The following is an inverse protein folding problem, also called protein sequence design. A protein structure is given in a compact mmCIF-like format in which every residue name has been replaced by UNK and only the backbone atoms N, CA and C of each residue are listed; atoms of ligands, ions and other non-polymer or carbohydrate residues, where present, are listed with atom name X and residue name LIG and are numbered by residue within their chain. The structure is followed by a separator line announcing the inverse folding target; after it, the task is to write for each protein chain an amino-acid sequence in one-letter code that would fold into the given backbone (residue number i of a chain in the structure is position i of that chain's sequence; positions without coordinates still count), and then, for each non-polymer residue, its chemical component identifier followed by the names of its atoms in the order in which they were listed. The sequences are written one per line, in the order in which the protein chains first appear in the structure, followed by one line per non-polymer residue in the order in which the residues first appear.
data_IF_586250441485
#
_entry.id   IF_586250441485
#
_cell.length_a   1.000
_cell.length_b   1.000
_cell.length_c   1.000
_cell.angle_alpha   90.00
_cell.angle_beta   90.00
_cell.angle_gamma   90.00
#
_symmetry.space_group_name_H-M   'P 1'
#
loop_
_entity.id
_entity.type
_entity.pdbx_description
1 polymer ?
#
# COMPACT_ATOMS: atom_id res chain seq x y z
N UNK A 1 5.47 -10.80 14.13
CA UNK A 1 4.86 -11.78 13.34
C UNK A 1 3.23 -11.53 13.65
N UNK A 2 2.93 -12.20 14.83
CA UNK A 2 1.37 -11.75 15.17
C UNK A 2 0.48 -11.07 14.72
N UNK A 3 1.11 -9.92 14.90
CA UNK A 3 0.40 -8.44 14.34
C UNK A 3 0.62 -8.04 13.09
N UNK A 4 1.40 -8.55 12.37
CA UNK A 4 1.69 -8.55 10.68
C UNK A 4 1.05 -9.26 10.28
N UNK A 5 0.49 -10.06 10.73
CA UNK A 5 -0.50 -11.10 10.17
C UNK A 5 -2.07 -10.97 10.34
N UNK A 6 -1.89 -10.70 11.29
CA UNK A 6 -3.33 -10.00 11.50
C UNK A 6 -3.80 -8.63 10.48
N UNK A 7 -2.90 -8.01 10.93
CA UNK A 7 -3.06 -6.50 10.25
C UNK A 7 -2.98 -7.02 8.50
N UNK A 8 -2.54 -8.10 8.23
CA UNK A 8 -2.08 -8.26 6.44
C UNK A 8 -3.92 -8.56 6.20
N UNK A 9 -3.89 -9.61 7.32
CA UNK A 9 -5.66 -10.49 6.99
C UNK A 9 -6.88 -9.54 7.07
N UNK A 10 -6.40 -8.49 7.75
CA UNK A 10 -7.48 -7.76 8.12
C UNK A 10 -7.59 -6.51 6.72
N UNK A 11 -6.66 -6.13 6.25
CA UNK A 11 -6.03 -5.38 5.03
C UNK A 11 -6.18 -5.50 3.51
N UNK A 12 -5.91 -7.17 3.83
CA UNK A 12 -5.93 -8.33 2.39
C UNK A 12 -7.15 -7.85 1.98
N UNK A 13 -8.45 -8.45 2.39
CA UNK A 13 -9.69 -8.36 1.66
C UNK A 13 -10.03 -6.88 1.18
N UNK A 14 -9.61 -6.14 2.16
CA UNK A 14 -9.82 -4.34 1.11
C UNK A 14 -8.96 -4.44 -0.03
N UNK A 15 -7.33 -4.70 -0.30
CA UNK A 15 -6.75 -4.78 -1.05
C UNK A 15 -7.25 -5.77 -2.07
N UNK A 16 -8.06 -6.45 -2.00
CA UNK A 16 -8.29 -7.23 -3.00
C UNK A 16 -9.26 -7.15 -3.42
N UNK A 17 -10.40 -6.34 -3.08
CA UNK A 17 -11.88 -5.90 -3.54
C UNK A 17 -11.54 -4.69 -4.48
N UNK A 18 -9.98 -3.92 -4.20
CA UNK A 18 -10.19 -2.54 -5.16
C UNK A 18 -9.01 -3.22 -6.08
N UNK A 19 -8.19 -4.09 -6.28
CA UNK A 19 -7.67 -4.53 -7.23
C UNK A 19 -8.37 -5.30 -8.00
N UNK A 20 -9.37 -6.25 -7.57
CA UNK A 20 -10.11 -7.18 -8.26
C UNK A 20 -11.00 -6.00 -9.02
N UNK A 21 -11.87 -5.45 -8.68
CA UNK A 21 -12.30 -4.27 -9.57
C UNK A 21 -12.08 -3.54 -10.66
N UNK A 22 -10.39 -2.63 -10.23
CA UNK A 22 -9.76 -2.20 -10.82
C UNK A 22 -9.41 -3.29 -12.09
N UNK A 23 -9.12 -4.37 -12.14
CA UNK A 23 -8.94 -5.45 -13.02
C UNK A 23 -10.04 -5.24 -14.00
N UNK A 24 -11.38 -5.11 -13.45
CA UNK A 24 -11.90 -6.09 -13.99
C UNK A 24 -12.74 -4.55 -15.02
N UNK A 25 -12.51 -3.14 -14.49
CA UNK A 25 -12.78 -1.65 -15.38
C UNK A 25 -11.28 -2.00 -16.66
N UNK A 26 -9.84 -2.38 -16.15
CA UNK A 26 -9.14 -2.76 -17.48
C UNK A 26 -9.03 -3.81 -18.16
N UNK A 27 -9.96 -4.54 -17.99
CA UNK A 27 -10.01 -5.93 -18.69
C UNK A 27 -11.24 -5.03 -19.90
N UNK A 28 -12.64 -4.49 -19.40
CA UNK A 28 -13.39 -3.83 -20.08
C UNK A 28 -12.77 -2.33 -21.23
N UNK A 29 -11.81 -2.11 -20.38
CA UNK A 29 -11.28 -0.81 -21.12
C UNK A 29 -10.27 -1.74 -22.14
N UNK A 30 -9.12 -2.61 -22.22
CA UNK A 30 -8.81 -3.67 -22.77
C UNK A 30 -9.25 -3.84 -24.48
N UNK A 31 -10.42 -4.93 -23.99
CA UNK A 31 -11.15 -5.74 -25.00
C UNK A 31 -12.44 -4.52 -26.09
N UNK A 32 -12.56 -3.42 -25.37
CA UNK A 32 -13.40 -2.41 -25.57
C UNK A 32 -13.25 -0.72 -25.92
N UNK A 33 -12.03 -0.61 -25.63
CA UNK A 33 -11.73 0.43 -25.17
C UNK A 33 -11.03 1.42 -26.76
N UNK A 34 -10.54 0.15 -27.69
CA UNK A 34 -9.71 0.70 -29.01
C UNK A 34 -8.48 0.67 -28.92
N UNK A 35 -7.65 1.23 -29.92
CA UNK A 35 -6.35 0.84 -30.35
C UNK A 35 -5.47 2.27 -29.63
N UNK A 36 -6.20 3.23 -29.07
CA UNK A 36 -5.53 4.42 -28.62
C UNK A 36 -5.42 4.19 -27.02
N UNK A 37 -6.03 3.50 -26.31
CA UNK A 37 -5.66 3.06 -24.74
C UNK A 37 -5.15 1.77 -24.82
N UNK A 38 -5.48 0.54 -25.42
CA UNK A 38 -4.79 -0.69 -25.52
C UNK A 38 -3.42 -0.83 -24.98
N UNK A 39 -2.34 -0.31 -25.34
CA UNK A 39 -1.44 -0.51 -24.62
C UNK A 39 -1.32 0.41 -23.57
N UNK A 40 -1.55 1.87 -22.50
CA UNK A 40 -2.39 1.88 -22.01
C UNK A 40 -3.23 0.86 -20.50
N UNK A 41 -4.00 0.33 -21.08
CA UNK A 41 -4.55 -0.30 -20.09
C UNK A 41 -3.83 -2.24 -19.82
N UNK A 42 -3.58 -2.12 -21.21
CA UNK A 42 -2.38 -3.53 -20.93
C UNK A 42 -1.27 -3.11 -19.79
N UNK A 43 -0.21 -2.20 -19.87
CA UNK A 43 0.68 -1.47 -19.02
C UNK A 43 -0.10 -1.60 -17.51
N UNK A 44 -1.38 -0.98 -17.23
CA UNK A 44 -1.79 -0.93 -16.11
C UNK A 44 -1.87 -2.03 -15.73
N UNK A 45 -2.74 -3.12 -16.35
CA UNK A 45 -3.69 -4.73 -15.91
C UNK A 45 -2.26 -5.31 -15.71
N UNK A 46 -0.86 -5.56 -15.95
CA UNK A 46 0.51 -5.95 -15.76
C UNK A 46 0.65 -5.40 -14.19
N UNK A 47 0.94 -3.98 -14.33
CA UNK A 47 1.65 -2.88 -13.45
C UNK A 47 0.20 -3.26 -11.73
N UNK A 48 -1.09 -3.12 -12.06
CA UNK A 48 -1.89 -3.84 -10.83
C UNK A 48 -1.71 -5.11 -10.54
N UNK A 49 -1.54 -6.31 -11.56
CA UNK A 49 -1.60 -7.52 -11.18
C UNK A 49 -0.12 -8.05 -10.22
N UNK A 50 0.69 -7.29 -11.02
CA UNK A 50 2.32 -7.56 -9.72
C UNK A 50 2.28 -7.09 -9.00
N UNK A 51 2.04 -5.38 -8.80
CA UNK A 51 1.81 -4.79 -7.65
C UNK A 51 0.73 -5.24 -6.41
N UNK A 52 0.04 -5.46 -6.42
CA UNK A 52 -0.88 -6.12 -5.57
C UNK A 52 -0.33 -7.29 -4.86
N UNK A 53 -0.22 -8.30 -5.61
CA UNK A 53 1.13 -9.02 -5.34
C UNK A 53 2.11 -8.91 -4.42
N UNK A 54 3.18 -7.81 -5.22
CA UNK A 54 4.54 -7.50 -4.56
C UNK A 54 4.31 -6.48 -2.85
N UNK A 55 2.61 -6.13 -2.90
CA UNK A 55 2.87 -5.10 -1.74
C UNK A 55 2.31 -6.32 -0.25
N UNK A 56 1.58 -7.11 -1.09
CA UNK A 56 1.02 -7.84 0.16
C UNK A 56 1.90 -8.94 0.93
N UNK A 57 3.01 -9.50 -0.31
CA UNK A 57 3.38 -10.73 0.04
C UNK A 57 5.25 -10.05 0.05
N UNK A 58 5.54 -9.43 -1.03
CA UNK A 58 7.20 -8.81 -0.73
C UNK A 58 7.23 -7.55 0.27
N UNK A 59 6.40 -6.69 0.59
CA UNK A 59 6.96 -5.64 1.18
C UNK A 59 6.57 -6.11 3.16
N UNK A 60 5.76 -7.20 2.69
CA UNK A 60 5.80 -7.62 4.13
C UNK A 60 6.85 -8.52 4.76
N UNK A 61 7.33 -9.30 3.41
CA UNK A 61 8.25 -10.42 4.21
C UNK A 61 10.24 -9.62 4.21
N UNK A 62 9.93 -7.87 3.27
CA UNK A 62 10.96 -7.15 3.64
C UNK A 62 10.80 -6.39 5.06
N UNK A 63 9.35 -6.35 5.49
CA UNK A 63 9.57 -5.09 6.86
C UNK A 63 10.10 -6.75 7.94
N UNK A 64 9.55 -7.91 7.63
CA UNK A 64 10.02 -8.59 8.71
C UNK A 64 11.68 -9.00 8.60
N UNK A 65 12.23 -9.01 7.39
CA UNK A 65 13.17 -9.41 7.54
C UNK A 65 14.80 -8.19 7.52
N UNK A 66 13.89 -6.62 7.88
CA UNK A 66 14.66 -5.42 8.23
C UNK A 66 14.61 -5.66 9.99
N UNK A 67 13.82 -6.70 10.56
CA UNK A 67 13.45 -6.40 11.95
C UNK A 67 12.96 -5.82 12.36
N UNK A 68 11.77 -5.20 11.59
CA UNK A 68 11.03 -3.76 12.15
C UNK A 68 10.27 -4.18 13.62
N UNK A 69 10.41 -3.69 14.53
CA UNK A 69 9.90 -3.93 15.85
C UNK A 69 8.25 -3.11 16.24
N UNK A 70 8.05 -2.84 17.17
CA UNK A 70 6.70 -2.27 17.28
C UNK A 70 6.79 -0.94 18.11
N UNK A 71 8.28 -1.00 18.88
CA UNK A 71 9.28 0.06 19.63
C UNK A 71 9.65 0.96 18.21
N UNK A 72 9.90 0.48 16.75
CA UNK A 72 10.37 1.60 15.83
C UNK A 72 9.08 2.42 15.02
N UNK A 73 7.88 1.88 15.79
CA UNK A 73 6.45 2.46 15.45
C UNK A 73 5.72 3.51 16.32
N UNK A 74 6.56 3.68 17.37
CA UNK A 74 6.23 4.58 18.58
C UNK A 74 6.95 6.03 17.70
N UNK A 75 5.91 6.97 17.43
CA UNK A 75 6.12 7.92 17.72
C UNK A 75 6.91 8.96 18.49
N UNK A 76 8.35 9.11 18.05
CA UNK A 76 9.38 9.77 18.81
C UNK A 76 8.61 11.24 18.63
N UNK A 77 8.56 11.63 20.23
CA UNK A 77 7.73 12.39 20.60
C UNK A 77 8.95 13.81 20.56
N UNK A 78 9.09 14.28 19.18
CA UNK A 78 9.82 15.53 18.92
C UNK A 78 8.99 16.69 19.39
N UNK A 79 9.47 16.54 21.18
CA UNK A 79 9.21 17.96 21.66
C UNK A 79 10.21 19.12 21.24
N UNK A 80 8.67 20.26 19.96
CA UNK A 80 9.44 21.16 19.66
C UNK A 80 10.01 21.62 20.83
N UNK A 81 11.37 22.10 21.00
CA UNK A 81 12.18 22.58 21.98
C UNK A 81 11.77 24.41 21.86
N UNK A 82 10.73 24.75 21.62
CA UNK A 82 10.67 26.23 21.06
C UNK A 82 8.86 26.28 21.52
N UNK A 83 8.20 25.71 21.84
CA UNK A 83 6.50 26.22 21.98
C UNK A 83 6.46 26.74 23.29
N UNK A 84 7.08 26.47 24.46
CA UNK A 84 7.31 27.05 25.55
C UNK A 84 7.77 28.28 26.23
N UNK A 85 8.65 29.02 24.96
CA UNK A 85 9.10 30.35 24.92
C UNK A 85 8.31 31.62 24.60
N UNK A 86 7.28 31.53 24.15
CA UNK A 86 5.92 32.12 23.64
C UNK A 86 5.24 32.74 24.78
N UNK A 87 5.05 32.43 26.40
CA UNK A 87 4.22 32.40 27.32
C UNK A 87 5.22 33.12 28.23
N UNK A 88 5.75 33.61 28.22
CA UNK A 88 6.75 34.75 29.66
C UNK A 88 5.97 35.61 29.31
N UNK A 89 5.85 36.53 30.06
CA UNK A 89 4.65 37.62 30.15
C UNK A 89 5.46 38.78 30.24
#
# INVERSE_FOLDING_TARGET
IEIIDISLTQTLNRTLVTSITTILVLIALFVWGGQTIHGFATALLFGVFIGTYSSIYVASAVAIAMGVSKEDLIPEVIEKEGADLDAMP
#
